data_IF_058384898332
#
_entry.id   IF_058384898332
#
_cell.length_a   1.000
_cell.length_b   1.000
_cell.length_c   1.000
_cell.angle_alpha   90.00
_cell.angle_beta   90.00
_cell.angle_gamma   90.00
#
_symmetry.space_group_name_H-M   'P 1'
#
loop_
_entity.id
_entity.type
_entity.pdbx_description
1 polymer ?
#
# COMPACT_ATOMS: atom_id res chain seq x y z
N UNK A 1 26.35 22.19 -6.85
CA UNK A 1 26.05 21.76 -7.99
C UNK A 1 25.36 20.64 -8.06
N UNK A 2 24.22 20.18 -8.17
CA UNK A 2 23.30 19.03 -8.05
C UNK A 2 23.28 18.59 -9.53
N UNK A 3 24.07 17.68 -10.41
CA UNK A 3 24.05 17.14 -11.64
C UNK A 3 22.69 16.56 -11.86
N UNK A 4 21.65 16.84 -11.99
CA UNK A 4 20.61 15.56 -12.40
C UNK A 4 20.87 15.09 -13.91
N UNK A 5 20.22 13.68 -13.83
CA UNK A 5 20.49 13.38 -15.34
C UNK A 5 19.30 13.86 -15.91
N UNK A 6 19.78 14.07 -17.39
CA UNK A 6 18.98 14.51 -19.14
C UNK A 6 17.88 13.67 -18.69
N UNK A 7 17.43 12.39 -17.98
CA UNK A 7 16.25 11.05 -18.03
C UNK A 7 15.48 11.93 -16.92
N UNK A 8 16.23 12.71 -15.60
CA UNK A 8 14.80 13.09 -14.78
C UNK A 8 14.26 14.42 -15.29
N UNK A 9 15.11 15.18 -16.49
CA UNK A 9 14.47 16.67 -16.98
C UNK A 9 12.99 15.43 -18.28
N UNK A 10 13.32 14.98 -18.76
CA UNK A 10 12.54 14.04 -19.69
C UNK A 10 11.12 13.70 -18.68
N UNK A 11 10.89 13.50 -17.27
CA UNK A 11 10.01 13.08 -16.44
C UNK A 11 8.87 13.69 -16.20
N UNK A 12 7.66 13.65 -17.21
CA UNK A 12 6.36 14.31 -16.96
C UNK A 12 5.51 13.79 -15.59
N UNK A 13 5.70 14.70 -14.53
CA UNK A 13 4.80 14.61 -13.28
C UNK A 13 3.41 13.82 -13.74
N UNK A 14 3.29 12.81 -12.92
CA UNK A 14 1.85 12.06 -12.72
C UNK A 14 0.80 13.41 -12.84
N UNK A 15 0.03 12.96 -13.54
CA UNK A 15 -1.77 13.79 -13.82
C UNK A 15 -1.91 13.70 -12.60
N UNK A 16 -2.31 12.41 -11.69
CA UNK A 16 -3.29 12.34 -10.74
C UNK A 16 -2.30 13.47 -9.50
N UNK A 17 -0.62 12.68 -9.58
CA UNK A 17 -0.59 13.53 -8.28
C UNK A 17 -0.43 15.22 -8.41
N UNK A 18 -0.47 15.75 -9.37
CA UNK A 18 -0.53 17.15 -10.24
C UNK A 18 -1.85 17.51 -9.55
N UNK A 19 -2.85 16.97 -9.84
CA UNK A 19 -4.28 17.16 -9.08
C UNK A 19 -4.45 17.41 -8.04
N UNK A 20 -4.09 16.34 -7.71
CA UNK A 20 -3.71 16.06 -5.76
C UNK A 20 -2.97 17.24 -5.02
N UNK A 21 -1.90 17.77 -5.62
CA UNK A 21 -1.42 18.78 -4.98
C UNK A 21 -2.12 19.97 -4.97
N UNK A 22 -2.82 20.69 -6.36
CA UNK A 22 -3.79 21.02 -6.47
C UNK A 22 -5.15 21.34 -5.24
N UNK A 23 -5.47 20.21 -5.09
CA UNK A 23 -6.49 20.11 -4.00
C UNK A 23 -5.54 20.83 -2.46
N UNK A 24 -4.69 20.13 -2.72
CA UNK A 24 -4.16 20.70 -1.32
C UNK A 24 -3.73 21.79 -1.23
N UNK A 25 -3.60 22.71 -2.16
CA UNK A 25 -2.96 24.29 -2.10
C UNK A 25 -4.24 25.10 -2.03
N UNK A 26 -5.59 24.32 -2.78
CA UNK A 26 -6.37 24.80 -2.01
C UNK A 26 -7.29 25.03 -0.69
N UNK A 27 -7.38 23.98 -0.70
CA UNK A 27 -7.54 23.55 1.02
C UNK A 27 -6.47 24.37 1.96
N UNK A 28 -5.44 24.72 1.87
CA UNK A 28 -4.36 25.99 2.53
C UNK A 28 -5.19 27.27 3.00
N UNK A 29 -5.98 27.27 1.18
CA UNK A 29 -6.91 28.99 0.99
C UNK A 29 -8.06 29.01 1.65
N UNK A 30 -8.24 27.98 2.64
CA UNK A 30 -9.39 27.71 3.18
C UNK A 30 -10.84 27.02 2.74
N UNK A 31 -10.24 27.21 1.45
CA UNK A 31 -11.08 26.48 0.61
C UNK A 31 -11.61 24.76 0.50
N UNK A 32 -12.39 24.71 0.54
CA UNK A 32 -13.31 23.06 0.76
C UNK A 32 -13.49 22.54 -0.27
N UNK A 33 -12.80 21.55 -1.07
CA UNK A 33 -12.47 21.04 -2.26
C UNK A 33 -13.29 19.81 -1.79
N UNK A 34 -14.10 19.20 -2.93
CA UNK A 34 -14.95 18.00 -3.04
C UNK A 34 -14.22 17.30 -3.83
N UNK A 35 -13.39 16.28 -3.79
CA UNK A 35 -12.94 15.55 -5.22
C UNK A 35 -13.47 14.13 -5.36
N UNK A 36 -13.48 14.01 -7.13
CA UNK A 36 -14.26 12.77 -7.46
C UNK A 36 -12.65 12.15 -7.66
N UNK A 37 -11.54 12.68 -7.76
CA UNK A 37 -10.00 12.34 -8.49
C UNK A 37 -9.47 11.44 -7.77
N UNK A 38 -8.46 10.62 -7.99
CA UNK A 38 -7.46 9.76 -7.90
C UNK A 38 -7.85 8.64 -6.97
N UNK A 39 -9.09 8.58 -6.81
CA UNK A 39 -9.75 7.12 -6.15
C UNK A 39 -9.14 6.46 -5.03
N UNK A 40 -8.77 7.50 -4.05
CA UNK A 40 -8.61 7.48 -2.51
C UNK A 40 -9.22 7.30 -1.67
N UNK A 41 -9.19 5.82 -0.96
CA UNK A 41 -10.32 5.33 -0.04
C UNK A 41 -9.91 6.61 0.96
N UNK A 42 -11.60 7.21 1.76
CA UNK A 42 -11.67 8.13 3.09
C UNK A 42 -10.55 7.01 4.00
N UNK A 43 -10.47 8.35 4.75
CA UNK A 43 -9.44 7.71 5.36
C UNK A 43 -10.23 7.52 6.94
N UNK A 44 -11.69 7.68 7.01
CA UNK A 44 -12.50 7.53 8.03
C UNK A 44 -12.60 6.22 8.17
N UNK A 45 -12.61 5.28 7.33
CA UNK A 45 -12.56 3.81 6.56
C UNK A 45 -11.58 3.52 7.27
N UNK A 46 -10.50 3.58 7.66
CA UNK A 46 -9.10 2.59 8.07
C UNK A 46 -9.34 2.05 9.30
N UNK A 47 -9.11 0.92 9.90
CA UNK A 47 -9.22 0.20 10.49
C UNK A 47 -7.96 0.18 11.47
N UNK A 48 -7.98 1.74 11.85
CA UNK A 48 -6.63 1.77 12.59
C UNK A 48 -6.59 1.60 13.66
N UNK A 49 -7.01 0.89 14.46
CA UNK A 49 -7.17 0.01 16.23
C UNK A 49 -6.81 -0.94 15.70
N UNK A 50 -7.57 -2.11 14.88
CA UNK A 50 -7.40 -3.53 14.31
C UNK A 50 -5.99 -3.66 13.85
N UNK A 51 -5.83 -2.23 13.31
CA UNK A 51 -4.38 -2.61 12.95
C UNK A 51 -2.82 -2.44 13.68
N UNK A 52 -3.60 -1.64 14.47
CA UNK A 52 -2.42 -1.14 16.11
C UNK A 52 -2.26 -2.56 16.77
N UNK A 53 -3.81 -3.08 17.24
CA UNK A 53 -4.18 -4.35 18.13
C UNK A 53 -3.22 -5.49 17.12
N UNK A 54 -3.22 -5.57 16.04
CA UNK A 54 -2.33 -6.57 15.00
C UNK A 54 -1.12 -6.74 15.29
N UNK A 55 -0.49 -5.23 14.92
CA UNK A 55 0.78 -5.19 14.92
C UNK A 55 2.00 -5.62 16.35
N UNK A 56 0.92 -5.13 17.30
CA UNK A 56 1.24 -5.48 18.54
C UNK A 56 1.21 -6.77 18.96
N UNK A 57 0.41 -7.44 18.56
CA UNK A 57 0.58 -9.06 18.97
C UNK A 57 1.49 -9.58 17.54
N UNK A 58 1.87 -9.11 16.88
CA UNK A 58 2.94 -9.64 16.17
C UNK A 58 4.11 -9.60 16.15
N UNK A 59 4.03 -8.47 17.16
CA UNK A 59 5.89 -7.78 18.02
C UNK A 59 5.95 -8.78 19.06
N UNK A 60 4.43 -9.06 20.08
CA UNK A 60 4.41 -10.09 21.11
C UNK A 60 4.65 -11.71 20.45
N UNK A 61 4.38 -11.77 19.34
CA UNK A 61 4.07 -13.28 18.96
C UNK A 61 5.67 -13.75 18.44
N UNK A 62 5.99 -12.66 17.42
CA UNK A 62 7.18 -13.19 17.11
C UNK A 62 8.41 -12.49 16.95
N UNK A 63 8.20 -10.89 17.78
CA UNK A 63 9.45 -10.52 18.12
C UNK A 63 10.15 -9.67 17.16
N UNK A 64 11.30 -10.15 17.18
CA UNK A 64 12.59 -9.76 15.51
C UNK A 64 12.47 -10.75 14.26
N UNK A 65 11.40 -11.45 14.45
CA UNK A 65 11.56 -12.65 13.12
C UNK A 65 10.52 -11.75 12.26
N UNK A 66 9.30 -10.87 13.15
CA UNK A 66 9.05 -9.79 12.12
C UNK A 66 9.60 -9.10 11.09
N UNK A 67 10.33 -8.58 11.65
CA UNK A 67 11.32 -7.59 11.02
C UNK A 67 12.41 -7.63 10.28
N UNK A 68 12.79 -9.32 10.40
CA UNK A 68 14.02 -9.90 9.82
C UNK A 68 13.78 -9.81 8.23
N UNK A 69 14.68 -10.37 7.28
CA UNK A 69 14.71 -10.67 6.16
C UNK A 69 13.85 -12.04 5.91
N UNK A 70 13.03 -12.33 5.20
CA UNK A 70 12.40 -13.50 4.95
C UNK A 70 13.17 -13.98 3.55
N UNK A 71 12.20 -15.15 2.78
CA UNK A 71 12.83 -16.11 1.55
C UNK A 71 11.82 -14.89 1.01
N UNK A 72 12.94 -15.28 -0.42
CA UNK A 72 12.51 -14.50 -1.47
C UNK A 72 11.28 -14.45 -2.41
N UNK A 73 10.76 -15.60 -1.77
CA UNK A 73 9.47 -15.80 -2.25
C UNK A 73 8.08 -15.45 -1.56
N UNK A 74 8.58 -14.71 -0.57
CA UNK A 74 7.79 -14.44 0.40
C UNK A 74 7.36 -15.32 1.59
N UNK A 75 6.42 -14.69 2.98
CA UNK A 75 6.13 -15.36 4.20
C UNK A 75 5.27 -16.74 3.64
N UNK A 76 5.59 -17.68 4.32
CA UNK A 76 4.59 -18.95 3.66
C UNK A 76 3.05 -19.30 4.13
N UNK A 77 3.10 -18.70 5.60
CA UNK A 77 2.17 -18.32 6.38
C UNK A 77 1.14 -17.33 5.32
N UNK A 78 1.54 -16.15 4.95
CA UNK A 78 0.98 -15.46 4.37
C UNK A 78 0.35 -15.95 2.83
N UNK A 79 1.02 -16.45 2.68
CA UNK A 79 1.18 -17.09 1.07
C UNK A 79 -0.12 -18.17 1.13
N UNK A 80 -0.33 -19.14 1.74
CA UNK A 80 -1.46 -19.96 2.08
C UNK A 80 -2.51 -19.28 3.01
N UNK A 81 -2.63 -18.12 3.30
CA UNK A 81 -3.89 -17.43 3.44
C UNK A 81 -4.69 -16.78 2.11
N UNK A 82 -3.12 -16.28 1.38
CA UNK A 82 -3.94 -15.80 0.22
C UNK A 82 -4.68 -16.67 -0.90
N UNK A 83 -4.00 -18.31 -0.60
CA UNK A 83 -4.42 -19.01 -1.66
C UNK A 83 -6.14 -19.35 -0.94
N UNK A 84 -6.69 -19.05 0.82
CA UNK A 84 -7.82 -18.82 0.90
C UNK A 84 -8.71 -17.68 0.11
N UNK A 85 -8.24 -16.35 0.14
CA UNK A 85 -8.66 -15.38 0.04
C UNK A 85 -9.02 -15.34 -1.58
N UNK A 86 -8.18 -16.50 -2.62
CA UNK A 86 -8.34 -15.73 -3.88
C UNK A 86 -9.61 -16.88 -4.24
N UNK A 87 -9.58 -17.87 -3.33
CA UNK A 87 -10.73 -18.87 -3.95
C UNK A 87 -12.41 -17.89 -4.02
N UNK A 88 -12.35 -16.85 -2.97
CA UNK A 88 -13.52 -16.16 -2.54
C UNK A 88 -13.31 -15.32 -3.90
N UNK A 89 -12.37 -14.95 -4.75
CA UNK A 89 -12.56 -14.68 -6.44
C UNK A 89 -12.82 -15.29 -7.15
N UNK A 90 -12.94 -16.58 -6.97
CA UNK A 90 -12.94 -17.79 -8.10
C UNK A 90 -11.97 -18.01 -8.35
N UNK A 91 -10.79 -18.05 -7.80
CA UNK A 91 -9.41 -18.21 -8.69
C UNK A 91 -8.87 -19.95 -8.14
N UNK A 92 -9.60 -20.73 -8.54
CA UNK A 92 -9.15 -22.19 -8.20
C UNK A 92 -8.34 -22.59 -8.83
N UNK A 93 -7.32 -24.05 -8.10
CA UNK A 93 -6.43 -24.42 -8.62
C UNK A 93 -5.47 -23.93 -8.26
N UNK A 94 -4.94 -23.05 -7.64
CA UNK A 94 -4.08 -22.66 -7.36
C UNK A 94 -3.32 -23.51 -5.57
N UNK A 95 -1.91 -22.94 -5.60
CA UNK A 95 -1.66 -23.51 -4.75
C UNK A 95 -0.85 -22.57 -3.85
N UNK A 96 -0.35 -22.52 -2.88
CA UNK A 96 0.79 -21.13 -2.18
C UNK A 96 1.92 -21.17 -3.07
N UNK A 97 2.43 -22.33 -3.21
CA UNK A 97 3.91 -22.08 -4.12
C UNK A 97 3.51 -21.30 -5.39
N UNK A 98 2.38 -21.32 -6.10
CA UNK A 98 1.91 -20.26 -7.38
C UNK A 98 1.84 -18.30 -6.85
N UNK A 99 2.31 -18.42 -5.40
CA UNK A 99 1.88 -16.85 -5.13
C UNK A 99 3.20 -16.64 -4.76
N UNK A 100 3.81 -15.29 -4.99
CA UNK A 100 4.99 -14.67 -5.17
C UNK A 100 4.54 -13.10 -3.94
N UNK A 101 5.20 -12.88 -3.29
CA UNK A 101 4.65 -11.30 -2.30
C UNK A 101 6.27 -10.71 -2.66
#
# INVERSE_FOLDING_TARGET
MVISSKFLDALTPSSIRSITAKIRDKAKDGIQVVSFAGGLPSKEFFPLEDLRRITDQVFDEEGGEAIQYAASDGYDPLRQDLVEVMKRYQVNNIDYKNILI
#
